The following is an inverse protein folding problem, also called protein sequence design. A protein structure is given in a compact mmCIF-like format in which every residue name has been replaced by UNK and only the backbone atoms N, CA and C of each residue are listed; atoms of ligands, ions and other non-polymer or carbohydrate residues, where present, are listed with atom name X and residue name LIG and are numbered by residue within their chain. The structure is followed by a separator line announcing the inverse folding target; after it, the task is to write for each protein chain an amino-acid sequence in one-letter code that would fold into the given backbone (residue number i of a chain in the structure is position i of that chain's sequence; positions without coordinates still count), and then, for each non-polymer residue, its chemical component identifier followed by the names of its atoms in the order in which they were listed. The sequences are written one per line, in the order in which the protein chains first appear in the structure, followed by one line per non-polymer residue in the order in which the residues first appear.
data_IF_674278560775
#
_entry.id   IF_674278560775
#
_cell.length_a   1.000
_cell.length_b   1.000
_cell.length_c   1.000
_cell.angle_alpha   90.00
_cell.angle_beta   90.00
_cell.angle_gamma   90.00
#
_symmetry.space_group_name_H-M   'P 1'
#
loop_
_entity.id
_entity.type
_entity.pdbx_description
1 polymer ?
#
# COMPACT_ATOMS: atom_id res chain seq x y z
N UNK A 1 -14.82 11.26 20.33
CA UNK A 1 -12.96 10.60 19.89
C UNK A 1 -13.03 9.19 19.43
N UNK A 2 -13.97 9.02 18.34
CA UNK A 2 -13.75 6.93 18.34
C UNK A 2 -12.82 6.54 18.51
N UNK A 3 -12.39 5.80 19.04
CA UNK A 3 -10.94 4.68 19.12
C UNK A 3 -10.39 4.08 17.49
N UNK A 4 -9.30 4.41 17.50
CA UNK A 4 -9.09 4.02 15.99
C UNK A 4 -8.92 2.56 16.29
N UNK A 5 -9.80 1.24 15.11
CA UNK A 5 -9.55 0.30 14.78
C UNK A 5 -8.11 -0.93 14.73
N UNK A 6 -7.34 0.14 14.23
CA UNK A 6 -5.95 -0.60 14.19
C UNK A 6 -5.05 0.50 13.84
N UNK A 7 -3.80 0.71 14.65
CA UNK A 7 -2.33 1.59 14.46
C UNK A 7 -1.06 0.78 13.76
N UNK A 8 -0.70 2.01 13.13
CA UNK A 8 0.40 1.65 12.25
C UNK A 8 1.73 2.07 12.95
N UNK A 9 2.54 1.33 13.20
CA UNK A 9 3.91 1.85 13.97
C UNK A 9 4.93 1.61 13.09
N UNK A 10 5.26 2.71 13.33
CA UNK A 10 6.57 2.96 12.00
C UNK A 10 7.93 2.43 12.94
N UNK A 11 9.27 2.01 12.49
CA UNK A 11 10.49 2.17 12.83
C UNK A 11 11.28 3.17 12.30
N UNK A 12 12.29 4.05 13.01
CA UNK A 12 13.21 4.91 12.55
C UNK A 12 13.86 5.21 11.55
N UNK A 13 13.38 3.76 10.85
CA UNK A 13 14.34 3.54 9.14
C UNK A 13 13.44 2.35 8.45
N UNK A 14 12.53 3.00 7.56
CA UNK A 14 11.91 2.16 6.87
C UNK A 14 12.57 2.10 5.30
N UNK A 15 12.66 0.64 4.86
CA UNK A 15 13.40 1.17 3.48
C UNK A 15 12.58 1.13 2.39
N UNK A 16 12.87 1.82 1.48
CA UNK A 16 12.49 1.90 -0.17
C UNK A 16 12.45 0.90 -0.71
N UNK A 17 10.76 0.33 -1.12
CA UNK A 17 10.80 -0.70 -1.87
C UNK A 17 10.14 -0.42 -3.21
N UNK A 18 9.84 -0.98 -3.98
CA UNK A 18 9.24 -0.79 -5.53
C UNK A 18 8.14 -1.80 -5.31
N UNK A 19 6.40 -1.59 -5.37
CA UNK A 19 5.42 -2.19 -5.74
C UNK A 19 5.23 -2.79 -7.18
N UNK A 20 5.48 -4.27 -7.45
CA UNK A 20 5.28 -4.83 -8.29
C UNK A 20 3.73 -5.25 -8.75
N UNK A 21 2.84 -5.13 -9.91
CA UNK A 21 2.13 -5.74 -9.52
C UNK A 21 1.95 -6.31 -10.81
N UNK A 22 2.45 -7.89 -10.68
CA UNK A 22 2.01 -8.48 -11.97
C UNK A 22 0.75 -9.05 -12.50
N UNK A 23 0.65 -9.29 -13.63
CA UNK A 23 -0.61 -9.80 -14.67
C UNK A 23 -0.98 -11.36 -13.91
N UNK A 24 -0.19 -11.65 -13.36
CA UNK A 24 -0.50 -13.30 -12.73
C UNK A 24 -0.59 -13.35 -11.51
N UNK A 25 -1.09 -14.61 -10.39
CA UNK A 25 -1.69 -15.12 -9.52
C UNK A 25 0.14 -15.63 -9.39
N UNK A 26 0.47 -15.39 -7.88
CA UNK A 26 1.69 -16.64 -7.87
C UNK A 26 1.22 -17.11 -5.79
N UNK A 27 1.19 -18.23 -6.03
CA UNK A 27 0.64 -18.93 -5.12
C UNK A 27 1.69 -19.06 -3.25
N UNK A 28 2.72 -18.85 -3.87
CA UNK A 28 3.34 -18.31 -2.68
C UNK A 28 3.67 -17.24 -2.17
N UNK A 29 4.16 -17.65 -0.97
CA UNK A 29 3.65 -15.89 0.38
C UNK A 29 5.06 -15.89 0.85
N UNK A 30 6.09 -14.92 0.77
CA UNK A 30 7.12 -15.11 1.38
C UNK A 30 8.11 -14.52 0.91
N UNK A 31 9.44 -14.53 0.99
CA UNK A 31 10.46 -13.94 0.46
C UNK A 31 11.15 -14.54 -0.12
N UNK A 32 11.69 -14.45 -1.53
CA UNK A 32 12.39 -15.26 -2.27
C UNK A 32 13.89 -14.47 -2.44
N UNK A 33 14.92 -15.28 -1.55
CA UNK A 33 16.58 -15.06 -2.22
C UNK A 33 17.04 -15.69 -2.65
N UNK A 34 17.99 -15.36 -3.81
CA UNK A 34 17.69 -14.10 -4.02
C UNK A 34 17.11 -13.47 -5.22
N UNK A 35 16.18 -12.65 -5.35
CA UNK A 35 15.18 -12.23 -6.51
C UNK A 35 15.66 -11.90 -7.57
N UNK A 36 17.13 -11.15 -7.00
CA UNK A 36 17.96 -10.15 -8.35
C UNK A 36 18.64 -11.14 -9.39
N UNK A 37 18.32 -12.55 -8.97
CA UNK A 37 19.32 -13.45 -10.04
C UNK A 37 18.13 -13.34 -10.76
N UNK A 38 16.79 -12.97 -10.59
CA UNK A 38 15.16 -13.93 -11.55
C UNK A 38 14.55 -12.79 -11.97
N UNK A 39 14.55 -11.59 -11.37
CA UNK A 39 13.83 -10.15 -11.96
C UNK A 39 14.76 -9.11 -11.73
N UNK A 40 14.79 -8.71 -12.96
CA UNK A 40 15.71 -7.78 -13.18
C UNK A 40 15.00 -6.78 -14.84
N UNK A 41 14.25 -5.66 -14.19
CA UNK A 41 13.62 -4.69 -14.74
C UNK A 41 14.55 -3.79 -15.39
N UNK A 42 14.19 -3.81 -16.59
CA UNK A 42 15.01 -2.61 -17.79
C UNK A 42 14.32 -1.30 -17.76
N UNK A 43 14.65 -0.47 -17.87
CA UNK A 43 13.83 0.82 -18.42
C UNK A 43 14.13 1.07 -19.71
N UNK A 44 13.61 1.41 -20.81
CA UNK A 44 13.50 2.01 -22.18
C UNK A 44 13.52 3.31 -22.11
N UNK A 45 13.87 3.99 -23.11
CA UNK A 45 14.12 5.60 -23.06
C UNK A 45 13.02 6.24 -23.07
N UNK A 46 11.75 5.46 -23.59
CA UNK A 46 10.56 6.20 -23.14
C UNK A 46 9.64 6.15 -21.98
N UNK A 47 10.65 5.62 -21.04
CA UNK A 47 10.18 5.31 -19.60
C UNK A 47 9.49 4.03 -19.01
N UNK A 48 9.49 3.56 -20.58
CA UNK A 48 8.61 1.47 -20.19
C UNK A 48 9.35 1.05 -19.70
N UNK A 49 9.27 0.22 -18.43
CA UNK A 49 9.40 -1.22 -17.84
C UNK A 49 9.51 -1.96 -18.65
N UNK A 50 10.74 -3.13 -18.80
CA UNK A 50 10.30 -4.58 -19.80
C UNK A 50 11.19 -5.09 -18.43
N UNK A 51 10.68 -6.56 -18.39
CA UNK A 51 11.13 -7.55 -17.69
C UNK A 51 10.51 -8.99 -18.25
N UNK A 52 11.02 -9.97 -17.84
CA UNK A 52 10.60 -12.02 -18.21
C UNK A 52 10.61 -12.58 -16.90
N UNK A 53 9.08 -12.56 -17.34
CA UNK A 53 8.59 -13.43 -15.47
C UNK A 53 8.17 -14.80 -16.15
N UNK A 54 8.54 -15.90 -16.03
CA UNK A 54 8.77 -17.42 -16.59
C UNK A 54 8.91 -17.70 -18.22
N UNK A 55 9.83 -17.03 -18.57
CA UNK A 55 9.71 -17.25 -20.21
C UNK A 55 9.08 -15.77 -20.97
N UNK A 56 8.05 -15.26 -20.21
CA UNK A 56 6.89 -14.61 -20.72
C UNK A 56 7.25 -12.69 -20.54
N UNK A 57 7.44 -12.52 -21.61
CA UNK A 57 7.93 -10.71 -22.21
C UNK A 57 6.83 -9.97 -21.06
N UNK A 58 7.27 -8.73 -20.29
CA UNK A 58 6.44 -8.01 -19.63
C UNK A 58 6.91 -6.49 -19.86
N UNK A 59 5.62 -5.76 -20.25
CA UNK A 59 5.67 -4.20 -20.50
C UNK A 59 5.19 -3.79 -19.04
N UNK A 60 5.70 -2.47 -18.18
CA UNK A 60 5.49 -2.06 -17.38
C UNK A 60 5.28 -0.59 -17.47
N UNK A 61 4.21 -0.30 -17.16
CA UNK A 61 4.02 1.07 -16.64
C UNK A 61 4.28 1.35 -15.83
N UNK A 62 4.80 2.79 -14.76
CA UNK A 62 5.50 3.57 -13.50
C UNK A 62 4.09 4.64 -13.56
N UNK A 63 3.83 4.05 -12.32
CA UNK A 63 2.53 4.67 -11.52
C UNK A 63 3.35 5.57 -10.59
N UNK A 64 3.24 6.86 -9.97
CA UNK A 64 3.70 7.70 -8.66
C UNK A 64 2.54 7.84 -8.32
N UNK A 65 2.40 7.46 -7.04
CA UNK A 65 1.66 7.86 -5.50
C UNK A 65 1.41 9.39 -6.09
N UNK A 66 -0.31 10.22 -6.21
CA UNK A 66 0.01 11.41 -5.58
C UNK A 66 0.37 12.11 -4.48
N UNK A 67 1.39 13.15 -4.66
CA UNK A 67 1.93 13.70 -3.48
C UNK A 67 1.24 13.78 -1.65
N UNK A 68 -0.18 13.16 -1.77
CA UNK A 68 -1.09 13.94 -0.65
C UNK A 68 -0.92 12.07 -0.14
N UNK A 69 -0.47 11.41 -0.77
CA UNK A 69 -0.86 9.72 -0.54
C UNK A 69 1.08 9.35 -0.21
N UNK A 70 0.78 7.94 1.02
CA UNK A 70 2.12 7.86 0.81
C UNK A 70 2.10 5.89 1.15
N UNK A 71 2.41 5.44 0.63
CA UNK A 71 2.67 4.10 0.02
C UNK A 71 3.06 3.25 1.27
N UNK A 72 2.74 2.42 2.06
CA UNK A 72 3.32 1.92 2.96
C UNK A 72 2.88 0.08 2.75
N UNK A 73 3.94 -0.49 3.20
CA UNK A 73 3.89 -2.09 3.35
C UNK A 73 3.53 -2.47 4.89
N UNK A 74 3.21 -3.31 5.04
CA UNK A 74 2.71 -3.50 6.67
C UNK A 74 2.49 -5.05 6.88
N UNK A 75 3.24 -5.17 7.98
CA UNK A 75 2.90 -6.59 8.47
C UNK A 75 2.20 -6.86 9.60
N UNK A 76 1.21 -7.42 9.90
CA UNK A 76 0.24 -7.57 11.36
C UNK A 76 1.85 -8.44 11.83
N UNK A 77 2.05 -7.51 13.01
CA UNK A 77 2.69 -8.86 14.58
C UNK A 77 1.59 -9.24 15.21
N UNK A 78 1.91 -10.80 15.03
CA UNK A 78 0.78 -11.43 16.21
C UNK A 78 1.39 -10.53 17.73
N UNK A 79 -0.33 -10.28 18.08
CA UNK A 79 -0.30 -9.48 19.21
C UNK A 79 0.63 -10.53 20.17
N UNK A 80 1.68 -10.57 20.66
CA UNK A 80 2.29 -11.14 22.38
C UNK A 80 1.16 -11.39 23.07
N UNK A 81 0.62 -11.93 23.30
CA UNK A 81 -0.55 -12.47 24.24
C UNK A 81 0.14 -12.17 25.62
N UNK A 82 -0.61 -11.38 26.28
CA UNK A 82 0.19 -10.78 27.48
C UNK A 82 -0.02 -12.30 28.15
N UNK A 83 1.02 -12.22 28.68
CA UNK A 83 0.75 -13.58 29.94
C UNK A 83 -0.50 -13.60 31.15
N UNK A 84 -1.17 -14.85 31.14
CA UNK A 84 -2.29 -15.43 31.68
C UNK A 84 -1.74 -15.22 33.50
N UNK A 85 -2.09 -13.66 33.39
CA UNK A 85 -2.06 -13.22 35.05
C UNK A 85 -2.91 -12.04 35.13
N UNK A 86 -4.06 -11.57 34.83
CA UNK A 86 -5.19 -10.83 34.71
C UNK A 86 -6.55 -11.05 35.01
N UNK A 87 -6.49 -12.47 35.40
CA UNK A 87 -8.18 -13.09 35.17
C UNK A 87 -8.85 -12.55 36.26
N UNK A 88 -8.11 -11.91 37.69
CA UNK A 88 -8.79 -11.48 38.72
C UNK A 88 -9.64 -10.16 38.91
N UNK A 89 -10.27 -9.54 38.33
CA UNK A 89 -11.36 -8.68 38.82
C UNK A 89 -12.03 -7.82 37.42
N UNK A 90 -12.67 -8.58 36.35
CA UNK A 90 -13.74 -8.66 35.60
C UNK A 90 -14.92 -8.64 35.79
N UNK A 91 -15.35 -7.65 36.87
CA UNK A 91 -16.98 -7.46 37.14
C UNK A 91 -17.87 -7.87 36.24
N UNK A 92 -18.58 -8.28 36.47
CA UNK A 92 -19.97 -9.27 34.85
C UNK A 92 -20.12 -7.75 34.47
N UNK A 93 -20.47 -7.45 33.82
CA UNK A 93 -20.80 -6.39 33.00
C UNK A 93 -20.57 -5.55 31.72
N UNK A 94 -18.62 -5.06 31.63
CA UNK A 94 -18.29 -4.79 30.47
C UNK A 94 -18.02 -5.80 29.38
N UNK A 95 -18.51 -5.12 28.25
CA UNK A 95 -17.63 -6.15 27.18
C UNK A 95 -16.29 -5.97 26.93
N UNK A 96 -15.50 -6.99 26.66
CA UNK A 96 -13.88 -6.77 26.33
C UNK A 96 -13.58 -5.90 25.65
N UNK A 97 -12.52 -5.25 26.44
CA UNK A 97 -12.35 -4.01 25.56
C UNK A 97 -12.03 -4.39 24.11
N UNK A 98 -12.27 -3.40 22.90
CA UNK A 98 -12.15 -3.16 21.48
C UNK A 98 -10.44 -3.28 21.73
N UNK A 99 -9.83 -4.25 21.25
CA UNK A 99 -8.33 -4.81 21.09
C UNK A 99 -7.93 -3.79 19.43
N UNK A 100 -7.35 -2.70 19.68
CA UNK A 100 -6.95 -2.07 18.55
C UNK A 100 -6.08 -2.82 18.18
N UNK A 101 -5.87 -3.40 16.76
CA UNK A 101 -4.89 -4.13 15.77
C UNK A 101 -3.45 -3.48 15.78
N UNK A 102 -2.80 -3.90 15.89
CA UNK A 102 -1.55 -3.53 15.57
C UNK A 102 -0.74 -3.78 14.29
N UNK A 103 -0.19 -3.39 13.39
CA UNK A 103 0.51 -3.67 12.36
C UNK A 103 1.97 -2.28 12.69
N UNK A 104 2.82 -3.54 11.87
CA UNK A 104 4.11 -2.58 11.44
C UNK A 104 4.78 -2.73 10.42
N UNK A 105 4.79 -0.84 9.90
CA UNK A 105 5.21 -0.68 8.74
C UNK A 105 7.02 -1.19 8.39
N UNK A 106 6.98 -1.83 7.29
CA UNK A 106 8.03 -2.86 6.91
C UNK A 106 9.02 -2.53 5.85
N UNK A 107 8.34 -1.65 4.74
CA UNK A 107 8.79 -0.53 4.01
C UNK A 107 7.82 0.48 3.37
N UNK A 108 8.58 1.74 2.76
CA UNK A 108 7.47 2.66 1.92
C UNK A 108 7.53 2.29 0.33
N UNK A 109 7.13 3.17 -0.45
CA UNK A 109 6.88 3.42 -1.47
C UNK A 109 6.16 4.57 -2.11
N UNK A 110 7.28 5.19 -3.44
CA UNK A 110 6.63 6.21 -4.11
C UNK A 110 5.69 5.97 -4.94
N UNK A 111 6.43 5.13 -5.97
CA UNK A 111 5.79 4.56 -7.26
C UNK A 111 5.30 3.10 -7.06
N UNK A 112 4.51 2.42 -8.06
CA UNK A 112 4.23 1.59 -8.52
C UNK A 112 4.26 1.04 -10.42
N UNK A 113 4.91 -0.19 -10.03
CA UNK A 113 4.57 -0.77 -11.79
C UNK A 113 3.63 -1.78 -12.01
N UNK A 114 2.97 -1.62 -12.97
CA UNK A 114 2.11 -2.52 -13.28
C UNK A 114 2.41 -3.15 -14.55
N UNK A 115 2.39 -4.64 -14.59
CA UNK A 115 2.83 -5.32 -15.30
C UNK A 115 1.93 -5.76 -16.39
N UNK A 116 2.02 -6.03 -17.99
CA UNK A 116 1.01 -6.26 -18.80
C UNK A 116 1.64 -7.54 -19.55
N UNK A 117 1.15 -8.13 -20.36
CA UNK A 117 1.46 -8.77 -21.32
C UNK A 117 1.56 -8.51 -22.88
N UNK A 118 2.72 -7.33 -23.28
CA UNK A 118 3.18 -7.17 -24.62
C UNK A 118 2.06 -6.36 -24.87
N UNK A 119 1.24 -5.83 -24.51
CA UNK A 119 0.14 -4.93 -25.34
C UNK A 119 -0.40 -3.93 -24.38
N UNK A 120 0.25 -3.18 -24.31
CA UNK A 120 -0.06 -1.43 -23.05
C UNK A 120 -1.13 -0.48 -23.68
N UNK A 121 -1.90 -0.94 -24.47
CA UNK A 121 -2.42 -0.57 -25.69
C UNK A 121 -3.53 0.15 -25.35
N UNK A 122 -4.31 0.22 -24.11
CA UNK A 122 -5.14 1.00 -23.10
C UNK A 122 -4.84 0.65 -21.71
N UNK A 123 -3.67 1.69 -21.37
CA UNK A 123 -3.45 2.18 -20.17
C UNK A 123 -4.29 2.73 -19.27
N UNK A 124 -5.33 3.68 -20.26
CA UNK A 124 -6.56 4.12 -19.14
C UNK A 124 -7.68 3.03 -18.84
N UNK A 125 -7.84 1.96 -19.45
CA UNK A 125 -8.65 1.07 -19.03
C UNK A 125 -8.32 0.30 -17.80
N UNK A 126 -7.25 0.44 -17.25
CA UNK A 126 -6.60 -0.39 -15.98
C UNK A 126 -6.88 0.15 -14.36
N UNK A 127 -7.67 -1.06 -14.14
CA UNK A 127 -8.13 -0.16 -13.17
C UNK A 127 -7.00 0.16 -11.68
N UNK A 128 -5.44 -0.50 -12.11
CA UNK A 128 -4.58 0.28 -11.03
C UNK A 128 -4.27 1.79 -11.24
N UNK A 129 -4.13 2.03 -12.55
CA UNK A 129 -3.90 2.97 -13.35
C UNK A 129 -4.97 4.52 -13.03
N UNK A 130 -6.19 3.97 -13.35
CA UNK A 130 -7.26 4.97 -12.98
C UNK A 130 -7.55 5.27 -11.59
N UNK A 131 -7.04 3.98 -10.90
CA UNK A 131 -7.64 4.23 -9.17
C UNK A 131 -6.25 5.42 -8.83
N UNK A 132 -5.15 5.44 -9.15
CA UNK A 132 -4.26 6.21 -8.71
C UNK A 132 -4.65 7.57 -9.59
N UNK A 133 -4.79 7.75 -10.73
CA UNK A 133 -4.83 8.95 -11.60
C UNK A 133 -6.40 9.62 -11.31
N UNK A 134 -7.42 8.96 -11.47
CA UNK A 134 -8.60 9.70 -11.27
C UNK A 134 -9.09 9.48 -10.28
N UNK A 135 -9.58 8.02 -9.52
CA UNK A 135 -10.44 8.05 -8.39
C UNK A 135 -9.88 8.74 -6.92
N UNK A 136 -8.52 8.79 -6.70
CA UNK A 136 -8.12 9.25 -5.61
C UNK A 136 -8.19 10.71 -5.35
N UNK A 137 -8.59 11.17 -6.96
CA UNK A 137 -8.52 12.90 -7.13
C UNK A 137 -10.06 13.28 -6.88
N UNK A 138 -10.66 12.53 -7.27
CA UNK A 138 -12.58 12.19 -6.49
C UNK A 138 -12.66 12.09 -5.85
N UNK A 139 -11.86 11.24 -4.89
CA UNK A 139 -12.32 10.86 -3.94
C UNK A 139 -12.37 12.35 -2.75
N UNK A 140 -11.12 12.79 -3.02
CA UNK A 140 -10.68 14.24 -2.43
C UNK A 140 -11.09 15.17 -2.40
N UNK A 141 -12.03 15.67 -3.29
CA UNK A 141 -12.85 16.44 -3.80
C UNK A 141 -14.42 16.25 -3.46
N UNK A 142 -14.83 15.12 -3.37
CA UNK A 142 -16.27 14.54 -2.29
C UNK A 142 -15.98 14.31 -1.39
N UNK A 143 -14.90 14.50 -0.60
CA UNK A 143 -14.35 14.21 0.92
C UNK A 143 -13.92 16.01 1.46
N UNK A 144 -13.45 16.59 0.30
CA UNK A 144 -13.19 18.24 0.86
C UNK A 144 -14.33 18.67 1.73
N UNK A 145 -14.18 19.41 2.81
CA UNK A 145 -15.16 20.93 3.52
C UNK A 145 -14.59 21.88 2.71
N UNK A 146 -15.76 22.53 2.05
CA UNK A 146 -15.92 24.04 2.05
C UNK A 146 -15.24 24.93 2.68
N UNK A 147 -13.74 25.10 2.41
CA UNK A 147 -13.30 26.43 3.54
C UNK A 147 -14.14 27.44 3.30
N UNK A 148 -15.05 27.77 4.60
CA UNK A 148 -15.93 29.25 3.86
C UNK A 148 -14.90 30.25 4.68
N UNK A 149 -14.44 30.71 2.95
CA UNK A 149 -13.19 31.73 3.24
C UNK A 149 -14.15 33.16 3.52
N UNK A 150 -14.08 33.64 4.89
CA UNK A 150 -15.46 34.54 5.47
C UNK A 150 -14.59 34.39 7.05
N UNK A 151 -13.45 35.47 6.97
CA UNK A 151 -12.86 36.17 8.05
C UNK A 151 -11.19 36.74 7.70
N UNK A 152 -11.19 37.99 6.63
CA UNK A 152 -10.54 39.20 6.09
C UNK A 152 -11.21 40.17 5.17
N UNK A 153 -12.06 40.96 5.97
CA UNK A 153 -13.02 42.30 4.92
C UNK A 153 -12.47 42.69 6.64
N UNK A 154 -11.87 43.58 7.21
CA UNK A 154 -11.73 44.79 8.01
C UNK A 154 -10.68 46.04 7.82
#
# INVERSE_FOLDING_TARGET
MSQPILSLKTNDETPKAVANILPCRIHHNGPIDPISAYWKPTTADDGTKFAYFRGRKLQGKVIRLPDQCRGVVVERKKDEEPLADVVDLVEEGDDPPERVGSMQVTAEFDEMVVWEHENMNDSTGDPYIRSMEEWLQVADQIHSYQQDDDATQK
#
